data_IF_621662760028
#
_entry.id   IF_621662760028
#
_cell.length_a   1.000
_cell.length_b   1.000
_cell.length_c   1.000
_cell.angle_alpha   90.00
_cell.angle_beta   90.00
_cell.angle_gamma   90.00
#
_symmetry.space_group_name_H-M   'P 1'
#
loop_
_entity.id
_entity.type
_entity.pdbx_description
1 polymer ?
#
# COMPACT_ATOMS: atom_id res chain seq x y z
N UNK A 1 -4.11 9.14 22.95
CA UNK A 1 -2.99 8.37 21.91
C UNK A 1 -1.69 8.48 21.37
N UNK A 2 -0.87 8.99 21.31
CA UNK A 2 0.26 9.81 20.62
C UNK A 2 0.52 9.29 19.48
N UNK A 3 0.58 10.13 18.21
CA UNK A 3 0.45 10.27 16.94
C UNK A 3 1.93 10.76 16.33
N UNK A 4 2.13 10.21 15.21
CA UNK A 4 3.37 10.86 14.38
C UNK A 4 2.66 10.43 13.19
N UNK A 5 3.30 11.68 12.32
CA UNK A 5 3.12 11.77 10.90
C UNK A 5 3.88 10.82 10.17
N UNK A 6 3.12 10.34 8.97
CA UNK A 6 3.69 9.07 8.16
C UNK A 6 3.29 9.86 6.78
N UNK A 7 4.37 9.70 5.91
CA UNK A 7 4.03 9.60 4.62
C UNK A 7 3.25 8.55 3.67
N UNK A 8 2.24 8.93 3.27
CA UNK A 8 2.02 7.90 1.83
C UNK A 8 1.96 8.23 0.76
N UNK A 9 2.53 7.45 0.23
CA UNK A 9 3.00 7.58 -1.47
C UNK A 9 1.98 6.77 -2.03
N UNK A 10 1.00 7.25 -3.06
CA UNK A 10 0.34 6.31 -3.65
C UNK A 10 0.88 6.45 -4.93
N UNK A 11 0.81 5.20 -6.10
CA UNK A 11 1.80 4.87 -7.46
C UNK A 11 0.39 4.53 -8.09
N UNK A 12 0.02 5.59 -8.46
CA UNK A 12 -2.08 5.42 -9.31
C UNK A 12 -1.52 5.47 -11.11
N UNK A 13 -0.68 4.11 -11.64
CA UNK A 13 -0.23 4.66 -12.72
C UNK A 13 1.08 4.95 -13.40
N UNK A 14 0.99 6.29 -13.94
CA UNK A 14 2.22 7.62 -14.29
C UNK A 14 2.19 8.61 -12.96
N UNK A 15 1.06 8.61 -12.12
CA UNK A 15 1.08 10.20 -11.46
C UNK A 15 1.58 9.15 -10.05
N UNK A 16 1.98 9.99 -9.16
CA UNK A 16 2.57 9.92 -8.03
C UNK A 16 1.98 11.20 -6.82
N UNK A 17 0.97 10.15 -5.61
CA UNK A 17 0.08 11.43 -4.91
C UNK A 17 0.96 11.16 -3.72
N UNK A 18 1.19 12.18 -2.93
CA UNK A 18 1.99 12.39 -1.71
C UNK A 18 0.82 12.98 -0.57
N UNK A 19 0.45 12.36 0.09
CA UNK A 19 -0.23 12.52 1.51
C UNK A 19 1.05 11.98 2.95
N UNK A 20 0.16 13.46 4.01
CA UNK A 20 0.63 13.06 5.14
C UNK A 20 -0.35 12.58 5.86
N UNK A 21 -0.43 11.67 7.14
CA UNK A 21 -1.25 11.17 7.76
C UNK A 21 -0.66 10.43 8.99
N UNK A 22 -1.33 11.41 10.27
CA UNK A 22 -1.42 10.74 11.28
C UNK A 22 -1.72 9.06 11.86
N UNK A 23 -0.60 8.30 12.24
CA UNK A 23 -0.87 7.29 12.60
C UNK A 23 -0.30 7.19 14.11
N UNK A 24 -0.97 5.90 14.72
CA UNK A 24 -0.45 5.77 16.05
C UNK A 24 1.39 5.25 16.08
N UNK A 25 1.71 6.05 17.25
CA UNK A 25 3.24 6.10 17.54
C UNK A 25 3.62 4.78 17.16
N UNK A 26 3.12 3.55 18.14
CA UNK A 26 3.43 2.21 18.14
C UNK A 26 3.60 1.21 16.93
N UNK A 27 3.14 2.22 15.62
CA UNK A 27 3.27 1.51 14.60
C UNK A 27 4.99 1.37 13.77
N UNK A 28 5.29 3.39 14.37
CA UNK A 28 6.62 3.56 13.84
C UNK A 28 7.19 3.00 14.94
N UNK A 29 8.33 2.14 14.82
CA UNK A 29 9.36 1.59 15.24
C UNK A 29 10.40 0.58 14.71
N UNK A 30 11.83 0.60 15.25
CA UNK A 30 13.16 -0.07 14.35
C UNK A 30 12.30 -1.73 13.90
N UNK A 31 11.90 -2.00 14.97
CA UNK A 31 11.32 -3.59 14.89
C UNK A 31 10.11 -3.89 14.12
N UNK A 32 9.89 -2.74 12.91
CA UNK A 32 8.14 -2.88 12.79
C UNK A 32 8.67 -4.62 12.27
N UNK A 33 9.16 -4.50 11.51
CA UNK A 33 9.22 -6.31 10.71
C UNK A 33 9.01 -7.24 11.29
N UNK A 34 9.68 -7.26 12.61
CA UNK A 34 9.51 -8.54 13.76
C UNK A 34 8.34 -8.39 14.61
N UNK A 35 7.71 -6.61 14.81
CA UNK A 35 6.20 -6.69 15.72
C UNK A 35 5.44 -7.17 14.27
N UNK A 36 5.15 -7.00 12.80
CA UNK A 36 4.09 -7.76 12.21
C UNK A 36 3.81 -9.04 12.90
N UNK A 37 4.80 -9.98 13.14
CA UNK A 37 4.64 -11.72 13.85
C UNK A 37 3.60 -11.44 14.98
N UNK A 38 3.37 -10.33 15.43
CA UNK A 38 2.99 -10.02 16.69
C UNK A 38 1.42 -9.79 16.19
N UNK A 39 0.10 -10.51 16.55
CA UNK A 39 -1.37 -10.46 16.10
C UNK A 39 -1.85 -9.07 16.34
N UNK A 40 -1.71 -8.44 17.77
CA UNK A 40 -2.07 -7.27 18.47
C UNK A 40 -1.32 -5.80 17.10
N UNK A 41 -0.11 -6.29 17.04
CA UNK A 41 0.28 -4.83 15.79
C UNK A 41 -0.38 -4.95 14.74
N UNK A 42 -0.32 -6.39 14.08
CA UNK A 42 -0.72 -6.46 12.83
C UNK A 42 -2.38 -6.04 12.66
N UNK A 43 -3.20 -6.14 13.41
CA UNK A 43 -4.82 -6.05 13.77
C UNK A 43 -4.52 -4.48 13.71
N UNK A 44 -3.90 -3.26 14.48
CA UNK A 44 -3.47 -2.44 14.68
C UNK A 44 -3.16 -1.30 13.23
N UNK A 45 -2.06 -2.10 12.61
CA UNK A 45 -1.56 -2.02 11.17
C UNK A 45 -2.53 -1.72 10.17
N UNK A 46 -3.35 -3.25 10.30
CA UNK A 46 -4.77 -3.11 9.20
C UNK A 46 -5.65 -2.18 9.22
N UNK A 47 -5.88 -1.42 10.69
CA UNK A 47 -7.25 -1.05 11.11
C UNK A 47 -6.54 0.76 11.02
N UNK A 48 -5.21 1.31 11.39
CA UNK A 48 -4.97 2.24 10.78
C UNK A 48 -4.83 2.40 9.82
N UNK A 49 -4.11 1.32 8.40
CA UNK A 49 -3.63 1.85 7.18
C UNK A 49 -5.20 2.01 5.85
N UNK A 50 -5.82 0.81 6.55
CA UNK A 50 -7.28 0.36 5.37
C UNK A 50 -8.01 1.63 5.06
N UNK A 51 -8.29 2.59 6.42
CA UNK A 51 -9.26 3.71 6.06
C UNK A 51 -8.79 4.54 5.24
N UNK A 52 -7.12 4.91 5.76
CA UNK A 52 -6.14 5.95 4.82
C UNK A 52 -6.01 5.39 3.24
N UNK A 53 -6.36 4.09 2.94
CA UNK A 53 -6.05 3.77 1.42
C UNK A 53 -7.61 4.20 1.13
N UNK A 54 -8.07 3.45 1.64
CA UNK A 54 -9.11 3.64 0.91
C UNK A 54 -10.10 5.30 0.42
N UNK A 55 -9.73 5.87 1.69
CA UNK A 55 -9.67 7.61 1.29
C UNK A 55 -9.57 7.90 -0.20
N UNK A 56 -7.93 7.34 -0.74
CA UNK A 56 -7.37 7.85 -1.98
C UNK A 56 -8.17 6.79 -2.95
N UNK A 57 -9.02 6.11 -2.64
CA UNK A 57 -8.77 5.15 -4.06
C UNK A 57 -9.53 5.71 -5.06
N UNK A 58 -10.69 6.42 -5.48
CA UNK A 58 -11.49 6.79 -6.02
C UNK A 58 -10.30 7.92 -6.73
N UNK A 59 -9.33 8.55 -6.00
CA UNK A 59 -8.68 9.48 -7.15
C UNK A 59 -7.67 8.73 -7.53
N UNK A 60 -6.62 7.50 -7.12
CA UNK A 60 -6.10 7.04 -7.82
C UNK A 60 -7.14 5.85 -8.82
N UNK A 61 -7.63 5.96 -8.78
CA UNK A 61 -8.79 5.40 -10.01
C UNK A 61 -8.93 6.60 -11.49
N UNK A 62 -9.07 7.71 -11.13
CA UNK A 62 -9.12 8.91 -11.89
C UNK A 62 -8.32 8.46 -12.65
N UNK A 63 -6.81 8.58 -12.03
CA UNK A 63 -5.53 9.03 -12.62
C UNK A 63 -4.71 7.83 -13.23
N UNK A 64 -5.38 6.54 -13.19
CA UNK A 64 -4.83 5.11 -13.31
C UNK A 64 -5.29 5.15 -14.91
N UNK A 65 -4.89 3.76 -15.52
CA UNK A 65 -5.10 3.05 -17.20
C UNK A 65 -6.68 2.55 -17.21
N UNK A 66 -7.61 2.98 -17.82
CA UNK A 66 -9.35 2.60 -17.95
C UNK A 66 -9.16 1.18 -17.72
N UNK A 67 -8.13 -0.11 -18.36
CA UNK A 67 -7.81 -0.89 -18.36
C UNK A 67 -7.37 -1.92 -17.33
N UNK A 68 -7.86 -3.24 -17.23
CA UNK A 68 -7.61 -3.80 -16.35
C UNK A 68 -5.93 -4.39 -16.58
N UNK A 69 -4.86 -3.97 -15.62
CA UNK A 69 -3.09 -4.30 -15.81
C UNK A 69 -3.13 -5.72 -16.28
N UNK A 70 -4.00 -6.79 -15.64
CA UNK A 70 -3.64 -8.06 -16.24
C UNK A 70 -4.18 -8.35 -17.40
N UNK A 71 -5.43 -8.09 -17.68
CA UNK A 71 -6.22 -9.10 -18.57
C UNK A 71 -6.64 -7.91 -20.24
N UNK A 72 -6.22 -6.70 -19.61
CA UNK A 72 -6.68 -5.87 -20.61
C UNK A 72 -8.37 -5.49 -20.49
N UNK A 73 -9.43 -5.88 -20.30
CA UNK A 73 -10.65 -5.82 -19.95
C UNK A 73 -11.30 -4.27 -19.03
N UNK A 74 -12.17 -3.43 -19.14
CA UNK A 74 -12.02 -2.27 -18.93
C UNK A 74 -12.28 -2.28 -16.86
N UNK A 75 -11.28 -1.77 -16.46
CA UNK A 75 -11.28 -1.53 -15.03
C UNK A 75 -13.02 -1.41 -14.25
N UNK A 76 -13.23 -1.94 -13.13
CA UNK A 76 -13.99 -1.52 -12.36
C UNK A 76 -13.50 -1.08 -10.79
N UNK A 77 -12.34 -1.49 -10.59
CA UNK A 77 -11.64 -0.83 -9.25
C UNK A 77 -10.31 -1.00 -9.24
N UNK A 78 -9.75 -0.99 -7.86
CA UNK A 78 -8.31 -0.77 -7.91
C UNK A 78 -7.91 -1.73 -7.02
N UNK A 79 -7.02 -2.46 -7.29
CA UNK A 79 -6.16 -3.07 -6.16
C UNK A 79 -5.14 -2.33 -5.57
N UNK A 80 -4.99 -1.89 -4.53
CA UNK A 80 -4.19 -1.21 -3.20
C UNK A 80 -3.34 -2.57 -2.77
N UNK A 81 -1.95 -2.27 -2.74
CA UNK A 81 -1.05 -3.06 -2.13
C UNK A 81 -0.12 -2.06 -1.49
N UNK A 82 -0.72 -1.91 0.23
CA UNK A 82 0.76 -1.27 0.62
C UNK A 82 2.14 -2.30 1.05
N UNK A 83 3.16 -1.36 1.20
CA UNK A 83 4.12 -1.90 1.33
C UNK A 83 4.78 -0.22 2.70
N UNK A 84 5.47 -1.00 3.71
CA UNK A 84 5.24 -0.06 4.89
C UNK A 84 6.81 0.19 5.17
N UNK A 85 8.01 0.78 5.23
CA UNK A 85 8.78 1.43 5.92
C UNK A 85 8.51 2.11 7.11
N UNK A 86 7.80 1.57 8.00
CA UNK A 86 7.20 2.34 9.56
C UNK A 86 8.84 1.91 10.51
N UNK A 87 10.26 1.26 10.02
CA UNK A 87 11.12 0.78 11.20
C UNK A 87 11.96 1.86 10.81
N UNK A 88 11.89 3.11 9.32
CA UNK A 88 12.53 4.41 9.61
C UNK A 88 11.87 5.27 10.19
N UNK A 89 12.90 5.25 11.66
CA UNK A 89 11.72 6.11 12.76
C UNK A 89 12.09 7.81 12.03
N UNK A 90 13.01 7.59 11.60
CA UNK A 90 13.10 9.23 11.31
C UNK A 90 12.26 9.78 10.15
N UNK A 91 12.03 9.22 9.05
CA UNK A 91 10.77 9.36 7.97
C UNK A 91 10.56 8.31 7.31
N UNK A 92 9.48 7.70 8.31
CA UNK A 92 8.42 6.63 8.15
C UNK A 92 7.40 6.67 6.91
N UNK A 93 7.39 6.04 5.96
CA UNK A 93 6.39 5.94 4.96
C UNK A 93 6.02 4.55 4.64
N UNK A 94 4.59 5.04 4.08
CA UNK A 94 3.66 3.86 3.35
C UNK A 94 3.68 4.11 2.33
N UNK A 95 4.20 2.98 0.74
CA UNK A 95 4.07 3.31 -0.59
C UNK A 95 2.85 2.33 -0.51
N UNK A 96 2.13 2.68 -1.89
CA UNK A 96 0.73 1.98 -2.26
C UNK A 96 0.46 1.83 -3.60
N UNK A 97 0.85 0.64 -3.84
CA UNK A 97 0.92 0.47 -5.28
C UNK A 97 -0.40 -0.04 -5.64
N UNK A 98 -0.74 1.23 -6.88
CA UNK A 98 -2.10 1.04 -6.83
C UNK A 98 -2.48 0.34 -8.76
N UNK A 99 -3.26 -0.79 -8.78
CA UNK A 99 -3.55 -1.25 -9.88
C UNK A 99 -4.48 -1.52 -10.55
N UNK A 100 -5.03 -0.81 -11.67
CA UNK A 100 -6.67 -0.84 -12.09
C UNK A 100 -6.81 -2.49 -12.48
N UNK A 101 -7.99 -2.71 -12.23
CA UNK A 101 -8.14 -4.28 -12.33
C UNK A 101 -9.81 -4.51 -12.68
N UNK A 102 -10.00 -5.26 -13.43
CA UNK A 102 -11.33 -5.87 -13.76
C UNK A 102 -12.77 -6.23 -12.68
N UNK A 103 -12.21 -6.65 -11.44
CA UNK A 103 -13.10 -6.89 -10.39
C UNK A 103 -12.91 -9.07 -10.40
N UNK A 104 -11.79 -9.86 -11.46
CA UNK A 104 -12.28 -10.51 -11.31
C UNK A 104 -10.80 -11.57 -10.21
N UNK A 105 -10.94 -12.35 -9.17
CA UNK A 105 -10.24 -12.59 -8.36
C UNK A 105 -8.89 -12.91 -9.01
N UNK A 106 -9.07 -13.67 -10.17
CA UNK A 106 -7.20 -14.40 -10.71
C UNK A 106 -6.63 -12.88 -11.45
N UNK A 107 -7.50 -11.92 -11.76
CA UNK A 107 -6.53 -10.51 -12.22
C UNK A 107 -5.90 -9.93 -11.03
N UNK A 108 -7.01 -10.15 -9.82
CA UNK A 108 -6.11 -9.29 -8.62
C UNK A 108 -5.09 -10.75 -8.19
N UNK A 109 -4.94 -11.67 -8.00
CA UNK A 109 -4.14 -12.73 -7.31
C UNK A 109 -3.21 -12.56 -7.95
N UNK A 110 -3.09 -12.59 -9.63
CA UNK A 110 -1.75 -12.53 -10.78
C UNK A 110 -1.24 -11.42 -10.32
N UNK A 111 -1.59 -9.61 -10.25
CA UNK A 111 -1.32 -8.72 -10.07
C UNK A 111 -0.57 -8.76 -8.25
N UNK A 112 -0.83 -9.35 -7.33
CA UNK A 112 -0.48 -9.41 -6.03
C UNK A 112 0.54 -10.50 -6.11
N UNK A 113 0.64 -11.26 -6.61
CA UNK A 113 1.66 -12.13 -6.90
C UNK A 113 2.67 -11.64 -7.68
N UNK A 114 2.79 -10.79 -8.65
CA UNK A 114 4.02 -10.00 -9.61
C UNK A 114 4.05 -8.88 -8.68
N UNK A 115 3.67 -8.15 -7.70
CA UNK A 115 4.05 -6.98 -6.81
C UNK A 115 4.63 -7.65 -5.84
N UNK A 116 4.17 -8.93 -5.08
CA UNK A 116 5.07 -9.60 -4.34
C UNK A 116 6.32 -9.69 -5.18
N UNK A 117 6.59 -10.78 -6.06
CA UNK A 117 7.87 -10.72 -6.78
C UNK A 117 8.35 -9.78 -6.85
N UNK A 118 8.55 -8.87 -7.25
CA UNK A 118 9.03 -7.13 -7.38
C UNK A 118 9.70 -6.93 -6.11
N UNK A 119 8.58 -6.87 -5.24
CA UNK A 119 9.14 -6.35 -3.81
C UNK A 119 10.25 -7.43 -3.02
N UNK A 120 10.33 -9.04 -3.53
CA UNK A 120 11.66 -9.39 -3.05
C UNK A 120 12.50 -9.71 -3.72
N UNK A 121 12.61 -8.91 -5.07
CA UNK A 121 13.46 -8.65 -5.63
C UNK A 121 14.38 -7.57 -5.51
N UNK A 122 13.57 -6.46 -4.58
CA UNK A 122 13.71 -4.89 -4.07
C UNK A 122 14.73 -5.06 -2.85
N UNK A 123 14.21 -6.04 -2.05
CA UNK A 123 14.87 -6.16 -0.96
C UNK A 123 16.14 -7.05 -1.00
N UNK A 124 16.12 -8.15 -1.68
CA UNK A 124 17.52 -9.02 -2.08
C UNK A 124 18.67 -8.00 -2.21
N UNK A 125 18.24 -7.27 -3.23
CA UNK A 125 19.27 -6.08 -3.75
C UNK A 125 19.58 -4.58 -2.97
N UNK A 126 19.36 -4.45 -1.88
CA UNK A 126 19.46 -3.64 -0.94
C UNK A 126 19.86 -4.10 0.41
#
# INVERSE_FOLDING_TARGET
MTTCPVRFEFYCGEEELKYVHNVPRNLVTVGAQAAQKDAGYAKLFVNTLQPIIKEHEAVCLSNSNAFCENCGSFRVTALQTPMSWLQNVEDPFVAIWVNPVCGKAECETQIRQQVQEIMAKVVAEG
#
